data_IF_899791253107
#
_entry.id   IF_899791253107
#
_cell.length_a   1.000
_cell.length_b   1.000
_cell.length_c   1.000
_cell.angle_alpha   90.00
_cell.angle_beta   90.00
_cell.angle_gamma   90.00
#
_symmetry.space_group_name_H-M   'P 1'
#
loop_
_entity.id
_entity.type
_entity.pdbx_description
1 polymer ?
#
# COMPACT_ATOMS: atom_id res chain seq x y z
N UNK A 1 -21.88 -28.28 38.91
CA UNK A 1 -21.18 -29.23 37.85
C UNK A 1 -19.95 -28.54 37.38
N UNK A 2 -18.74 -28.02 38.05
CA UNK A 2 -17.49 -26.98 37.46
C UNK A 2 -16.80 -27.66 36.10
N UNK A 3 -16.65 -29.02 36.36
CA UNK A 3 -15.36 -29.44 35.77
C UNK A 3 -16.18 -29.39 34.00
N UNK A 4 -17.39 -29.83 33.44
CA UNK A 4 -17.89 -30.06 32.16
C UNK A 4 -17.84 -28.27 31.66
N UNK A 5 -18.02 -27.24 32.42
CA UNK A 5 -17.82 -25.95 31.60
C UNK A 5 -16.33 -26.14 31.50
N UNK A 6 -15.33 -25.62 32.36
CA UNK A 6 -13.80 -25.66 32.63
C UNK A 6 -13.35 -26.72 31.13
N UNK A 7 -13.84 -27.59 30.95
CA UNK A 7 -13.28 -28.78 29.48
C UNK A 7 -13.89 -28.44 28.23
N UNK A 8 -14.99 -27.67 28.36
CA UNK A 8 -15.87 -26.83 26.95
C UNK A 8 -15.21 -25.66 26.80
N UNK A 9 -14.38 -25.06 27.91
CA UNK A 9 -13.28 -23.58 27.56
C UNK A 9 -12.05 -23.98 27.05
N UNK A 10 -11.39 -25.33 27.23
CA UNK A 10 -9.87 -26.04 26.92
C UNK A 10 -10.20 -26.47 25.54
N UNK A 11 -11.51 -26.72 25.51
CA UNK A 11 -11.92 -27.40 23.82
C UNK A 11 -11.94 -26.30 22.87
N UNK A 12 -12.50 -25.28 23.04
CA UNK A 12 -12.70 -23.76 22.25
C UNK A 12 -11.33 -23.34 21.89
N UNK A 13 -10.46 -23.05 23.03
CA UNK A 13 -9.24 -22.61 23.10
C UNK A 13 -8.42 -23.06 22.25
N UNK A 14 -8.34 -24.71 22.72
CA UNK A 14 -6.78 -25.89 22.07
C UNK A 14 -7.69 -26.07 20.52
N UNK A 15 -8.91 -25.37 19.73
CA UNK A 15 -9.56 -26.17 18.60
C UNK A 15 -8.34 -25.87 17.56
N UNK A 16 -8.08 -26.07 16.53
CA UNK A 16 -7.71 -26.67 15.37
C UNK A 16 -7.65 -25.74 14.47
N UNK A 17 -8.46 -25.09 14.36
CA UNK A 17 -9.36 -24.23 13.48
C UNK A 17 -8.95 -22.72 14.14
N UNK A 18 -8.46 -22.36 15.89
CA UNK A 18 -8.34 -21.38 16.41
C UNK A 18 -6.66 -20.92 16.01
N UNK A 19 -6.07 -22.35 16.25
CA UNK A 19 -5.02 -22.12 15.96
C UNK A 19 -3.96 -21.79 14.39
N UNK A 20 -5.02 -22.38 13.65
CA UNK A 20 -4.81 -22.87 12.05
C UNK A 20 -4.85 -20.83 12.04
N UNK A 21 -6.19 -20.34 12.42
CA UNK A 21 -6.35 -19.14 12.27
C UNK A 21 -5.46 -18.07 12.57
N UNK A 22 -4.67 -18.65 13.84
CA UNK A 22 -3.30 -17.64 14.72
C UNK A 22 -2.31 -18.22 13.66
N UNK A 23 -2.36 -19.02 13.48
CA UNK A 23 -0.79 -19.07 12.37
C UNK A 23 -0.98 -18.46 11.09
N UNK A 24 -2.13 -18.17 10.45
CA UNK A 24 -2.52 -17.80 9.12
C UNK A 24 -2.34 -15.98 9.24
N UNK A 25 -2.70 -15.60 10.28
CA UNK A 25 -2.55 -14.59 10.97
C UNK A 25 -1.16 -14.12 11.13
N UNK A 26 -0.25 -15.06 11.96
CA UNK A 26 1.38 -14.56 12.34
C UNK A 26 1.89 -14.52 11.00
N UNK A 27 1.65 -15.65 9.69
CA UNK A 27 2.29 -15.62 8.77
C UNK A 27 2.18 -14.39 7.96
N UNK A 28 1.09 -14.31 7.53
CA UNK A 28 1.17 -12.99 6.40
C UNK A 28 1.46 -11.69 7.28
N UNK A 29 1.64 -11.29 8.52
CA UNK A 29 1.72 -10.09 9.36
C UNK A 29 3.44 -10.13 8.91
N UNK A 30 4.21 -11.26 9.46
CA UNK A 30 5.45 -11.37 9.17
C UNK A 30 5.84 -10.94 7.84
N UNK A 31 5.17 -11.17 7.05
CA UNK A 31 5.29 -11.28 5.05
C UNK A 31 5.62 -9.60 5.32
N UNK A 32 4.33 -9.35 5.40
CA UNK A 32 3.81 -8.05 5.48
C UNK A 32 4.63 -6.26 6.61
N UNK A 33 5.23 -6.97 7.61
CA UNK A 33 6.48 -6.45 8.43
C UNK A 33 7.38 -6.41 7.46
N UNK A 34 8.10 -7.58 6.85
CA UNK A 34 9.07 -7.47 6.12
C UNK A 34 9.10 -6.43 4.85
N UNK A 35 8.16 -6.34 4.16
CA UNK A 35 7.92 -5.26 3.11
C UNK A 35 7.69 -3.74 3.70
N UNK A 36 6.86 -4.14 4.86
CA UNK A 36 7.24 -2.47 5.60
C UNK A 36 8.73 -1.97 6.04
N UNK A 37 9.34 -3.41 6.42
CA UNK A 37 11.01 -2.93 6.53
C UNK A 37 11.40 -2.36 5.23
N UNK A 38 11.38 -2.89 4.09
CA UNK A 38 11.60 -2.70 3.22
C UNK A 38 11.43 -0.85 2.87
N UNK A 39 10.37 -0.89 2.50
CA UNK A 39 9.34 0.72 2.20
C UNK A 39 10.06 1.77 2.78
N UNK A 40 10.48 1.39 4.40
CA UNK A 40 11.25 2.06 5.29
C UNK A 40 12.19 2.39 4.69
N UNK A 41 13.42 1.13 4.59
CA UNK A 41 14.98 1.21 3.76
C UNK A 41 15.05 2.25 2.81
N UNK A 42 14.08 1.64 1.60
CA UNK A 42 13.87 2.38 0.54
C UNK A 42 13.73 4.40 0.76
N UNK A 43 12.41 4.24 1.84
CA UNK A 43 12.14 5.93 2.09
C UNK A 43 13.60 6.61 2.81
N UNK A 44 14.59 6.06 3.60
CA UNK A 44 15.25 6.17 4.49
C UNK A 44 16.63 6.58 2.93
N UNK A 45 16.82 5.65 2.51
CA UNK A 45 17.49 5.47 1.31
C UNK A 45 17.70 6.55 0.65
N UNK A 46 16.40 7.10 -0.07
CA UNK A 46 15.84 8.24 -0.71
C UNK A 46 16.12 9.85 0.27
N UNK A 47 16.22 9.67 1.52
CA UNK A 47 16.04 10.70 2.21
C UNK A 47 18.00 11.31 2.36
N UNK A 48 18.68 10.22 2.18
CA UNK A 48 19.89 10.09 2.52
C UNK A 48 20.53 10.27 1.64
N UNK A 49 20.94 9.86 0.31
CA UNK A 49 21.13 9.94 -0.53
C UNK A 49 22.06 11.39 -1.27
N UNK A 50 22.84 12.14 -0.72
CA UNK A 50 22.82 13.51 -1.12
C UNK A 50 22.73 13.96 -2.77
N UNK A 51 23.78 13.16 -3.00
CA UNK A 51 23.90 13.36 -4.97
C UNK A 51 22.11 13.45 -5.81
N UNK A 52 22.10 12.35 -5.40
CA UNK A 52 20.20 12.24 -5.85
C UNK A 52 19.54 13.62 -5.61
N UNK A 53 19.84 13.84 -4.63
CA UNK A 53 19.11 15.03 -4.04
C UNK A 53 19.08 16.34 -4.75
N UNK A 54 20.85 16.33 -5.67
CA UNK A 54 21.09 17.59 -6.18
C UNK A 54 20.32 17.99 -7.67
N UNK A 55 20.42 16.47 -8.09
CA UNK A 55 19.45 16.73 -9.87
C UNK A 55 18.13 16.55 -9.59
N UNK A 56 17.15 16.02 -8.54
CA UNK A 56 15.83 16.41 -8.23
C UNK A 56 15.58 18.04 -7.72
N UNK A 57 16.53 18.90 -7.46
CA UNK A 57 16.75 20.40 -7.18
C UNK A 57 16.36 20.64 -8.28
N UNK A 58 17.52 20.35 -9.34
CA UNK A 58 18.30 20.99 -10.71
C UNK A 58 16.60 20.60 -11.46
N UNK A 59 16.16 19.13 -11.55
CA UNK A 59 14.87 19.40 -12.09
C UNK A 59 13.89 20.59 -11.71
N UNK A 60 13.98 21.00 -10.62
CA UNK A 60 12.40 21.84 -9.91
C UNK A 60 11.56 20.65 -9.79
N UNK A 61 11.97 19.45 -9.24
CA UNK A 61 10.93 18.50 -9.01
C UNK A 61 11.05 17.99 -7.25
N UNK A 62 11.80 18.91 -6.42
CA UNK A 62 11.91 18.96 -5.24
C UNK A 62 10.69 18.42 -4.15
N UNK A 63 9.78 19.23 -4.68
CA UNK A 63 8.06 19.32 -3.96
C UNK A 63 7.14 18.14 -3.71
N UNK A 64 7.40 17.60 -5.16
CA UNK A 64 6.54 16.40 -5.58
C UNK A 64 7.24 14.89 -5.59
N UNK A 65 8.67 15.02 -5.34
CA UNK A 65 9.87 14.09 -5.11
C UNK A 65 9.92 13.57 -3.58
N UNK A 66 9.94 14.81 -2.80
CA UNK A 66 9.71 14.49 -1.19
C UNK A 66 8.77 14.43 -1.08
N UNK A 67 7.25 14.39 -1.24
CA UNK A 67 5.91 14.12 -1.13
C UNK A 67 5.67 12.78 -0.96
N UNK A 68 6.51 12.37 -2.25
CA UNK A 68 6.37 10.55 -2.64
C UNK A 68 7.06 9.97 -1.46
N UNK A 69 8.54 10.68 -1.14
CA UNK A 69 9.34 9.86 -0.16
C UNK A 69 8.53 9.58 1.06
N UNK A 70 7.90 10.96 1.46
CA UNK A 70 7.42 11.08 2.65
C UNK A 70 6.69 10.10 3.04
N UNK A 71 5.46 9.71 2.03
CA UNK A 71 4.26 8.97 2.00
C UNK A 71 4.90 7.25 1.91
N UNK A 72 5.94 7.54 1.32
CA UNK A 72 6.38 6.08 1.46
C UNK A 72 6.75 5.87 2.62
N UNK A 73 7.75 6.82 3.38
CA UNK A 73 8.14 6.27 4.50
C UNK A 73 6.94 5.95 5.99
N UNK A 74 5.35 6.88 5.41
CA UNK A 74 4.95 6.70 6.67
C UNK A 74 3.80 5.86 6.23
N UNK A 75 3.38 5.30 5.15
CA UNK A 75 2.95 3.90 4.73
C UNK A 75 3.50 2.81 5.62
N UNK A 76 5.27 2.92 5.23
CA UNK A 76 6.29 1.58 5.83
C UNK A 76 5.80 1.49 7.03
N UNK A 77 6.15 2.50 7.62
CA UNK A 77 5.76 3.05 9.44
C UNK A 77 4.31 2.42 9.74
N UNK A 78 2.96 2.94 8.93
CA UNK A 78 2.07 2.25 9.35
C UNK A 78 1.91 0.64 9.58
N UNK A 79 2.32 0.15 8.44
CA UNK A 79 2.54 -1.27 7.98
C UNK A 79 3.48 -1.78 9.10
N UNK A 80 3.94 -1.57 9.70
CA UNK A 80 5.25 -1.99 10.59
C UNK A 80 4.03 -2.18 12.18
N UNK A 81 3.78 -0.40 12.24
CA UNK A 81 2.78 -0.71 13.59
C UNK A 81 1.53 -1.64 13.52
N UNK A 82 0.90 -1.85 12.18
CA UNK A 82 -0.32 -2.60 12.46
C UNK A 82 -0.03 -3.97 12.11
N UNK A 83 1.53 -4.69 11.75
CA UNK A 83 1.41 -6.18 11.50
C UNK A 83 1.88 -6.47 13.23
N UNK A 84 2.56 -5.47 13.78
CA UNK A 84 3.04 -5.84 15.17
C UNK A 84 2.43 -5.69 16.18
N UNK A 85 1.11 -4.97 15.87
CA UNK A 85 -0.63 -5.75 16.79
C UNK A 85 -1.00 -6.83 16.19
N UNK A 86 -0.86 -7.48 14.96
CA UNK A 86 -1.44 -8.49 14.25
C UNK A 86 -0.98 -9.76 14.97
N UNK A 87 0.25 -9.58 14.91
CA UNK A 87 1.10 -10.61 15.53
C UNK A 87 1.21 -10.92 16.88
N UNK A 88 1.33 -9.75 17.96
CA UNK A 88 0.99 -9.81 19.19
C UNK A 88 -0.45 -9.74 19.46
N UNK A 89 -1.23 -9.54 18.53
CA UNK A 89 -2.83 -9.97 18.87
C UNK A 89 -3.18 -11.17 18.98
N UNK A 90 -2.03 -11.97 17.69
CA UNK A 90 -2.58 -13.34 17.19
C UNK A 90 -2.46 -13.90 18.74
N UNK A 91 -0.65 -13.62 19.41
CA UNK A 91 -0.11 -14.59 20.06
C UNK A 91 -1.00 -14.27 21.90
N UNK A 92 -1.26 -12.78 21.72
CA UNK A 92 -1.78 -12.62 23.30
C UNK A 92 -3.29 -13.47 24.00
N UNK A 93 -3.25 -13.64 24.95
CA UNK A 93 -4.58 -14.13 25.62
C UNK A 93 -5.46 -13.16 25.07
N UNK A 94 -4.79 -11.64 25.04
CA UNK A 94 -5.99 -10.02 25.51
C UNK A 94 -6.82 -10.10 24.39
N UNK A 95 -7.82 -10.11 23.74
CA UNK A 95 -8.49 -9.60 22.72
C UNK A 95 -7.71 -8.04 21.95
N UNK A 96 -7.42 -7.46 22.82
CA UNK A 96 -7.34 -5.32 22.74
C UNK A 96 -6.54 -5.55 21.81
N UNK A 97 -5.20 -5.99 21.64
CA UNK A 97 -4.49 -5.39 20.54
C UNK A 97 -4.95 -6.13 19.38
N UNK A 98 -5.78 -7.30 18.70
CA UNK A 98 -6.21 -7.91 17.59
C UNK A 98 -7.36 -7.02 16.87
N UNK A 99 -8.07 -6.60 18.12
CA UNK A 99 -9.28 -5.81 18.01
C UNK A 99 -8.78 -4.13 17.09
N UNK A 100 -7.18 -3.79 17.56
CA UNK A 100 -6.75 -2.34 17.35
C UNK A 100 -6.52 -3.04 15.66
N UNK A 101 -5.55 -4.13 15.61
CA UNK A 101 -5.13 -4.35 14.10
C UNK A 101 -6.48 -4.56 13.54
N UNK A 102 -7.95 -5.38 13.76
CA UNK A 102 -8.73 -5.42 12.68
C UNK A 102 -9.01 -3.54 12.51
N UNK A 103 -9.25 -2.40 13.59
CA UNK A 103 -9.73 -1.34 13.30
C UNK A 103 -8.84 -0.45 12.45
N UNK A 104 -7.89 -0.69 12.45
CA UNK A 104 -6.93 -0.14 11.98
C UNK A 104 -6.33 -0.55 10.17
N UNK A 105 -6.63 -1.93 10.38
CA UNK A 105 -6.61 -2.58 8.77
C UNK A 105 -8.00 -2.47 8.12
N UNK A 106 -9.31 -2.10 9.08
CA UNK A 106 -10.58 -1.79 8.32
C UNK A 106 -10.66 -0.29 8.23
N UNK A 107 -9.93 0.96 8.77
CA UNK A 107 -9.28 2.06 8.08
C UNK A 107 -7.97 1.96 6.69
N UNK A 108 -7.04 1.14 6.52
CA UNK A 108 -6.38 1.04 5.53
C UNK A 108 -7.28 0.23 3.82
N UNK A 109 -8.46 -0.42 4.66
CA UNK A 109 -9.35 -0.60 3.37
C UNK A 109 -10.25 0.07 2.56
N UNK A 110 -10.78 1.11 3.70
CA UNK A 110 -11.53 2.30 3.23
C UNK A 110 -10.71 3.39 2.54
N UNK A 111 -9.66 3.61 2.82
CA UNK A 111 -8.39 4.65 2.48
C UNK A 111 -7.90 3.85 0.99
N UNK A 112 -7.61 2.56 0.89
CA UNK A 112 -7.13 2.07 -0.28
C UNK A 112 -7.65 2.12 -1.11
N UNK A 113 -9.82 1.78 -1.26
CA UNK A 113 -10.65 1.46 -1.87
C UNK A 113 -11.06 3.29 -2.28
N UNK A 114 -11.23 4.48 -1.43
CA UNK A 114 -10.85 5.53 -2.24
C UNK A 114 -10.29 6.21 -2.58
N UNK A 115 -8.20 5.55 -2.66
CA UNK A 115 -7.15 6.39 -3.18
C UNK A 115 -7.77 5.29 -4.66
N UNK A 116 -7.67 4.30 -4.75
CA UNK A 116 -8.06 3.71 -6.10
C UNK A 116 -9.30 4.19 -6.81
N UNK A 117 -10.17 4.48 -6.06
CA UNK A 117 -11.54 5.07 -6.99
C UNK A 117 -11.07 6.40 -7.41
N UNK A 118 -10.29 7.11 -6.40
CA UNK A 118 -9.78 8.56 -6.63
C UNK A 118 -9.03 8.47 -8.28
N UNK A 119 -7.88 7.55 -8.04
CA UNK A 119 -6.96 7.39 -9.37
C UNK A 119 -7.82 7.06 -10.90
N UNK A 120 -8.50 6.21 -10.57
CA UNK A 120 -9.43 5.73 -11.34
C UNK A 120 -10.18 6.30 -11.94
N UNK A 121 -10.66 7.16 -10.91
CA UNK A 121 -11.68 8.73 -11.74
C UNK A 121 -10.73 10.05 -12.14
N UNK A 122 -9.93 10.10 -12.06
CA UNK A 122 -9.08 11.33 -12.28
C UNK A 122 -7.85 10.65 -13.36
N UNK A 123 -8.51 9.82 -14.17
CA UNK A 123 -7.38 9.18 -15.18
C UNK A 123 -6.73 10.78 -16.03
N UNK A 124 -5.73 10.24 -16.79
CA UNK A 124 -4.73 11.25 -17.28
C UNK A 124 -5.68 11.94 -18.49
N UNK A 125 -5.89 10.75 -19.46
CA UNK A 125 -6.46 11.41 -20.72
C UNK A 125 -8.06 12.07 -20.58
N UNK A 126 -7.65 13.12 -21.10
CA UNK A 126 -8.54 14.71 -20.98
C UNK A 126 -8.98 15.43 -19.81
N UNK A 127 -8.31 15.08 -18.48
CA UNK A 127 -8.21 15.81 -17.34
C UNK A 127 -7.06 17.00 -17.67
N UNK A 128 -6.54 17.60 -16.23
CA UNK A 128 -6.33 18.86 -16.12
C UNK A 128 -4.63 18.52 -16.05
N UNK A 129 -4.48 16.89 -16.12
CA UNK A 129 -3.53 16.28 -15.44
C UNK A 129 -2.88 16.09 -17.35
N UNK A 130 -3.79 16.30 -17.97
CA UNK A 130 -2.85 15.95 -19.47
C UNK A 130 -2.24 17.50 -19.80
N UNK A 131 -3.67 18.33 -19.64
CA UNK A 131 -2.56 19.86 -19.65
C UNK A 131 -1.42 20.37 -19.12
N UNK A 132 -1.58 19.57 -17.94
CA UNK A 132 0.23 20.17 -17.24
C UNK A 132 1.13 19.33 -17.59
N UNK A 133 0.83 18.21 -18.28
CA UNK A 133 1.73 17.67 -18.70
C UNK A 133 2.20 18.31 -20.19
N UNK A 134 1.42 18.52 -20.83
CA UNK A 134 1.16 19.30 -22.10
C UNK A 134 2.22 20.16 -21.96
N UNK A 135 1.97 21.69 -21.23
CA UNK A 135 3.00 22.62 -20.79
C UNK A 135 4.59 21.92 -20.40
N UNK A 136 4.18 21.01 -19.46
CA UNK A 136 5.72 20.85 -18.98
C UNK A 136 6.96 20.42 -20.16
N UNK A 137 6.05 19.62 -20.94
CA UNK A 137 6.52 19.12 -22.42
C UNK A 137 7.09 19.67 -23.19
N UNK A 138 6.29 21.10 -23.90
CA UNK A 138 6.93 22.44 -24.66
C UNK A 138 7.48 23.00 -23.38
N UNK A 139 7.68 23.38 -22.48
CA UNK A 139 8.86 24.00 -21.33
C UNK A 139 10.30 22.90 -21.65
N UNK A 140 10.00 21.62 -21.60
CA UNK A 140 11.10 21.13 -21.99
C UNK A 140 11.88 20.89 -23.41
N UNK A 141 10.93 21.42 -24.52
CA UNK A 141 11.26 21.76 -25.36
C UNK A 141 11.75 22.73 -25.91
N UNK A 142 11.31 24.14 -25.34
CA UNK A 142 11.95 25.36 -25.26
C UNK A 142 13.27 25.66 -24.81
N UNK A 143 13.79 24.81 -23.76
CA UNK A 143 14.99 24.42 -23.05
C UNK A 143 15.73 23.63 -23.18
N UNK A 144 15.54 22.69 -24.64
CA UNK A 144 16.22 21.38 -25.02
C UNK A 144 17.61 21.46 -25.61
N UNK A 145 18.25 22.58 -26.40
CA UNK A 145 19.49 23.05 -26.33
C UNK A 145 20.64 23.46 -24.98
N UNK A 146 19.93 23.93 -24.01
CA UNK A 146 20.10 24.76 -23.27
C UNK A 146 20.25 24.00 -21.61
N UNK A 147 19.33 22.85 -21.07
CA UNK A 147 19.34 21.88 -20.56
C UNK A 147 19.82 20.91 -20.68
N UNK A 148 20.93 20.34 -19.85
CA UNK A 148 20.92 18.41 -20.28
C UNK A 148 20.32 17.48 -19.53
N UNK A 149 19.49 18.25 -18.29
CA UNK A 149 18.93 16.98 -17.97
C UNK A 149 17.32 17.09 -18.58
N UNK A 150 16.77 18.06 -19.03
CA UNK A 150 15.63 17.71 -19.83
C UNK A 150 15.83 17.64 -21.36
N UNK A 151 17.36 18.14 -21.84
CA UNK A 151 17.52 17.13 -23.37
C UNK A 151 17.34 15.75 -23.60
N UNK A 152 18.02 14.80 -21.94
CA UNK A 152 18.37 13.43 -21.75
C UNK A 152 16.34 12.84 -21.18
N UNK A 153 15.65 14.20 -20.50
CA UNK A 153 14.23 13.43 -20.77
C UNK A 153 13.68 13.29 -22.05
N UNK A 154 13.40 14.23 -22.63
CA UNK A 154 13.11 14.62 -24.44
C UNK A 154 13.60 13.59 -25.04
N UNK A 155 15.10 13.23 -25.17
CA UNK A 155 15.57 11.93 -26.15
C UNK A 155 14.38 10.42 -25.20
N UNK A 156 14.64 10.63 -24.33
CA UNK A 156 13.80 9.33 -23.63
C UNK A 156 12.35 9.21 -24.28
N UNK A 157 12.07 10.28 -23.97
CA UNK A 157 10.32 10.59 -24.54
C UNK A 157 10.07 10.57 -26.36
N UNK A 158 11.22 10.97 -26.87
CA UNK A 158 10.86 11.20 -28.27
C UNK A 158 11.27 9.75 -29.27
N UNK A 159 11.50 8.56 -28.20
CA UNK A 159 11.45 7.19 -28.92
C UNK A 159 9.86 6.56 -28.65
N UNK A 160 9.18 7.13 -27.83
CA UNK A 160 7.74 6.58 -27.81
C UNK A 160 6.97 6.81 -28.71
N UNK A 161 7.16 7.42 -29.57
CA UNK A 161 6.04 7.78 -31.30
C UNK A 161 6.19 6.27 -32.00
N UNK A 162 7.53 6.17 -31.92
CA UNK A 162 7.95 4.78 -33.03
C UNK A 162 7.66 3.40 -32.36
N UNK A 163 7.93 3.49 -31.00
CA UNK A 163 7.58 2.54 -30.00
C UNK A 163 5.91 1.89 -30.13
N UNK A 164 5.17 2.86 -30.23
CA UNK A 164 3.88 2.92 -30.45
C UNK A 164 3.50 2.42 -31.91
N UNK A 165 4.05 3.39 -32.46
CA UNK A 165 3.90 2.71 -34.20
C UNK A 165 4.54 1.07 -34.31
N UNK A 166 5.04 0.86 -33.81
CA UNK A 166 6.00 -0.42 -34.30
C UNK A 166 4.62 -1.43 -33.41
N UNK A 167 4.04 -1.32 -32.41
CA UNK A 167 3.26 -1.81 -31.71
C UNK A 167 1.72 -2.15 -32.27
N UNK A 168 1.28 -1.20 -33.31
CA UNK A 168 0.40 -1.30 -34.04
C UNK A 168 -0.94 0.11 -33.69
N UNK A 169 -0.05 0.72 -33.25
CA UNK A 169 -1.58 1.75 -32.47
C UNK A 169 -1.00 2.92 -33.00
N UNK A 170 -0.82 2.99 -34.85
CA UNK A 170 -0.14 4.32 -35.65
C UNK A 170 0.68 5.24 -34.92
N UNK A 171 0.82 6.60 -35.54
CA UNK A 171 1.67 7.41 -34.77
C UNK A 171 0.91 8.73 -33.98
N UNK A 172 1.45 8.08 -32.68
CA UNK A 172 0.87 8.51 -31.36
C UNK A 172 1.89 10.17 -30.94
N UNK A 173 1.57 11.14 -31.22
CA UNK A 173 1.94 12.42 -30.23
C UNK A 173 2.56 12.03 -28.89
N UNK A 174 4.09 12.25 -28.81
CA UNK A 174 4.66 12.59 -27.55
C UNK A 174 3.82 12.25 -26.40
N UNK A 175 3.23 13.46 -26.00
CA UNK A 175 2.05 13.77 -24.68
C UNK A 175 1.32 12.83 -24.57
N UNK A 176 0.52 12.38 -25.67
CA UNK A 176 -0.56 11.67 -25.48
C UNK A 176 -0.36 9.88 -25.44
N UNK A 177 1.22 9.62 -26.12
CA UNK A 177 1.52 8.55 -25.81
C UNK A 177 2.49 8.14 -24.70
N UNK A 178 2.55 9.83 -24.42
CA UNK A 178 2.64 8.93 -22.73
C UNK A 178 1.68 9.19 -21.29
N UNK A 179 1.24 10.32 -21.62
CA UNK A 179 -0.57 9.70 -21.05
C UNK A 179 -0.99 8.64 -21.10
N UNK A 180 -1.39 7.62 -22.37
CA UNK A 180 -1.59 6.44 -22.03
C UNK A 180 -0.71 4.48 -21.29
N UNK A 181 0.31 5.68 -21.76
CA UNK A 181 1.06 4.53 -20.34
C UNK A 181 1.30 4.91 -19.28
N UNK A 182 1.24 6.73 -18.16
CA UNK A 182 1.05 6.42 -17.04
C UNK A 182 -0.32 5.42 -16.96
N UNK A 183 -1.43 6.25 -17.65
CA UNK A 183 -3.11 5.74 -17.50
C UNK A 183 -2.42 4.15 -17.28
N UNK A 184 -1.82 3.43 -17.72
CA UNK A 184 -2.05 1.76 -17.98
C UNK A 184 -1.26 1.76 -16.67
N UNK A 185 -0.38 2.10 -16.22
CA UNK A 185 0.26 1.94 -14.72
C UNK A 185 -0.43 2.44 -13.72
N UNK A 186 -1.26 3.58 -13.53
CA UNK A 186 -2.02 3.50 -12.96
C UNK A 186 -3.46 2.67 -13.04
N UNK A 187 -3.50 2.12 -13.77
CA UNK A 187 -5.13 0.92 -13.79
C UNK A 187 -3.90 -0.07 -13.24
N UNK A 188 -2.71 -0.40 -13.12
CA UNK A 188 -2.77 -1.59 -12.68
C UNK A 188 -2.20 -1.56 -11.26
N UNK A 189 -1.42 0.16 -11.06
CA UNK A 189 -1.51 0.34 -9.41
C UNK A 189 -2.89 -0.02 -8.64
N UNK A 190 -3.74 0.77 -9.14
CA UNK A 190 -5.38 0.34 -8.57
C UNK A 190 -5.70 -0.79 -8.49
N UNK A 191 -5.18 -2.18 -9.34
CA UNK A 191 -5.58 -3.20 -9.42
C UNK A 191 -4.86 -3.49 -8.25
N UNK A 192 -3.88 -3.87 -8.19
CA UNK A 192 -3.03 -4.29 -7.09
C UNK A 192 -3.25 -3.76 -5.91
N UNK A 193 -3.88 -2.58 -5.64
CA UNK A 193 -4.04 -1.97 -4.38
C UNK A 193 -5.47 -2.56 -4.04
N UNK A 194 -6.62 -2.82 -4.86
CA UNK A 194 -8.15 -3.84 -4.50
C UNK A 194 -7.13 -4.81 -4.25
N UNK A 195 -7.17 -5.63 -4.49
CA UNK A 195 -5.94 -7.26 -3.95
C UNK A 195 -5.94 -6.66 -2.68
N UNK A 196 -4.92 -5.90 -2.44
CA UNK A 196 -4.44 -5.36 -1.42
C UNK A 196 -5.68 -5.55 -0.08
N UNK A 197 -6.43 -4.24 -0.86
CA UNK A 197 -7.62 -4.76 0.16
C UNK A 197 -8.52 -5.78 0.15
N UNK A 198 -8.92 -6.73 -0.81
CA UNK A 198 -9.32 -8.06 -0.42
C UNK A 198 -8.48 -8.51 0.32
N UNK A 199 -7.63 -9.18 0.69
CA UNK A 199 -6.97 -9.83 0.96
C UNK A 199 -6.62 -9.22 2.77
N UNK A 200 -6.97 -7.95 2.94
CA UNK A 200 -7.21 -7.16 4.24
C UNK A 200 -8.61 -7.48 4.93
N UNK A 201 -9.58 -7.41 3.78
CA UNK A 201 -10.98 -7.97 4.78
C UNK A 201 -10.75 -9.27 5.29
N UNK A 202 -9.81 -10.26 4.34
CA UNK A 202 -9.78 -11.68 5.17
C UNK A 202 -9.01 -11.57 6.38
N UNK A 203 -8.29 -10.88 6.39
CA UNK A 203 -7.11 -10.85 7.78
C UNK A 203 -8.07 -9.98 8.76
N UNK A 204 -8.90 -9.46 8.47
CA UNK A 204 -9.55 -8.37 9.56
C UNK A 204 -10.95 -9.24 10.11
N UNK A 205 -11.72 -10.57 9.15
CA UNK A 205 -12.64 -11.44 9.42
C UNK A 205 -11.83 -12.02 10.31
N UNK A 206 -10.76 -12.58 10.22
CA UNK A 206 -9.54 -13.69 11.03
C UNK A 206 -9.65 -13.18 12.26
N UNK A 207 -9.01 -11.76 12.61
CA UNK A 207 -8.47 -10.99 13.74
C UNK A 207 -9.74 -10.89 14.72
N UNK A 208 -11.71 -10.74 13.66
CA UNK A 208 -12.57 -10.16 14.49
C UNK A 208 -13.23 -12.02 14.96
N UNK A 209 -12.94 -13.00 14.39
CA UNK A 209 -13.60 -14.21 14.90
C UNK A 209 -12.27 -14.90 16.13
N UNK A 210 -10.85 -14.14 15.86
CA UNK A 210 -10.00 -14.93 17.24
C UNK A 210 -10.30 -14.05 18.04
N UNK A 211 -10.63 -12.68 17.80
CA UNK A 211 -11.11 -11.92 19.10
C UNK A 211 -12.83 -12.43 19.84
N UNK A 212 -13.44 -13.05 18.84
CA UNK A 212 -14.52 -13.36 19.56
C UNK A 212 -14.18 -14.55 20.91
N UNK A 213 -13.38 -15.48 20.16
CA UNK A 213 -13.43 -16.59 20.52
C UNK A 213 -12.17 -16.71 22.06
N UNK A 214 -11.31 -15.66 21.66
CA UNK A 214 -10.60 -14.72 23.20
C UNK A 214 -11.63 -14.10 24.23
N UNK A 215 -12.68 -13.71 23.52
CA UNK A 215 -13.88 -12.94 24.41
C UNK A 215 -14.86 -13.78 25.38
N UNK A 216 -15.00 -14.71 24.38
CA UNK A 216 -15.96 -15.99 24.93
C UNK A 216 -15.53 -16.82 26.24
N UNK A 217 -13.91 -17.03 26.15
CA UNK A 217 -12.67 -17.42 26.87
C UNK A 217 -12.48 -16.71 28.14
N UNK A 218 -13.13 -15.28 27.77
CA UNK A 218 -12.64 -14.32 28.89
C UNK A 218 -14.03 -14.10 29.92
N UNK A 219 -15.55 -13.89 29.27
CA UNK A 219 -16.48 -13.90 29.61
C UNK A 219 -16.41 -14.92 31.03
N UNK A 220 -16.60 -16.47 30.30
CA UNK A 220 -17.05 -17.81 31.51
C UNK A 220 -15.40 -17.93 32.14
N UNK A 221 -14.31 -17.42 32.18
CA UNK A 221 -13.38 -17.21 33.03
C UNK A 221 -13.73 -16.06 34.33
N UNK A 222 -15.01 -15.67 33.79
CA UNK A 222 -15.17 -13.95 35.25
C UNK A 222 -16.53 -14.88 36.10
N UNK A 223 -17.24 -15.90 34.92
CA UNK A 223 -19.08 -16.18 35.69
C UNK A 223 -17.83 -17.68 36.49
N UNK A 224 -16.42 -18.46 35.98
CA UNK A 224 -16.20 -19.00 37.56
C UNK A 224 -15.05 -18.66 38.53
N UNK A 225 -15.74 -17.65 38.43
CA UNK A 225 -14.70 -16.21 40.04
C UNK A 225 -16.13 -15.78 41.26
N UNK A 226 -17.22 -15.80 40.23
CA UNK A 226 -18.34 -15.81 41.31
C UNK A 226 -19.10 -17.28 41.70
#
# INVERSE_FOLDING_TARGET
MPGRSLDYRYSVLNNENAKFLTYVIIVFNIVFAILGSVMIALALYMLFETDFRRFIVDLGMEKEYWTGVYILLAAGILTMLQTFFGVLGAYQKKKTMLLIFAVSSFVCIVLEIAGATYMLKHGISYSSIEVFLYDRFMYFISVYDTDEQAKRTMSIIQEWPIKWYKKGYGYVGCVRGFTFYIEGMTGWISAVALILAFQQVFACIAAVILAMVKQEFKSSTRDLRR
#
